data_IF_158065439321
#
_entry.id   IF_158065439321
#
_cell.length_a   1.000
_cell.length_b   1.000
_cell.length_c   1.000
_cell.angle_alpha   90.00
_cell.angle_beta   90.00
_cell.angle_gamma   90.00
#
_symmetry.space_group_name_H-M   'P 1'
#
loop_
_entity.id
_entity.type
_entity.pdbx_description
1 polymer ?
#
# COMPACT_ATOMS: atom_id res chain seq x y z
N UNK A 1 14.66 -6.24 43.43
CA UNK A 1 13.39 -6.75 42.57
C UNK A 1 13.40 -6.18 41.22
N UNK A 2 13.56 -7.03 40.47
CA UNK A 2 13.57 -7.21 39.05
C UNK A 2 11.69 -7.22 38.87
N UNK A 3 11.85 -5.44 37.76
CA UNK A 3 10.57 -5.76 37.42
C UNK A 3 10.00 -6.79 36.36
N UNK A 4 8.67 -7.33 36.42
CA UNK A 4 8.48 -8.57 35.35
C UNK A 4 8.10 -7.45 33.93
N UNK A 5 9.19 -7.57 33.29
CA UNK A 5 8.78 -6.88 31.55
C UNK A 5 7.54 -7.81 31.24
N UNK A 6 6.79 -7.24 30.85
CA UNK A 6 5.47 -7.45 29.86
C UNK A 6 5.24 -8.33 28.87
N UNK A 7 4.96 -9.87 29.54
CA UNK A 7 4.90 -10.57 28.53
C UNK A 7 3.76 -10.43 27.07
N UNK A 8 3.12 -9.91 27.24
CA UNK A 8 2.27 -9.16 26.49
C UNK A 8 3.15 -8.93 24.60
N UNK A 9 4.78 -8.64 24.51
CA UNK A 9 4.84 -8.46 23.28
C UNK A 9 5.42 -9.44 22.51
N UNK A 10 5.28 -10.78 23.49
CA UNK A 10 5.69 -11.96 22.49
C UNK A 10 4.35 -12.60 21.91
N UNK A 11 3.57 -12.48 22.25
CA UNK A 11 2.58 -12.79 21.20
C UNK A 11 1.98 -12.02 19.56
N UNK A 12 2.96 -11.21 19.31
CA UNK A 12 2.90 -10.18 18.52
C UNK A 12 3.66 -10.80 17.23
N UNK A 13 4.86 -11.27 18.15
CA UNK A 13 5.62 -11.76 17.17
C UNK A 13 5.60 -13.18 16.47
N UNK A 14 4.50 -13.96 17.34
CA UNK A 14 4.66 -15.42 16.24
C UNK A 14 3.19 -15.47 15.40
N UNK A 15 2.78 -14.18 15.21
CA UNK A 15 1.42 -13.86 14.37
C UNK A 15 1.90 -13.74 12.74
N UNK A 16 1.74 -14.76 11.85
CA UNK A 16 2.74 -15.05 10.54
C UNK A 16 1.44 -13.97 9.69
N UNK A 17 2.70 -13.15 9.02
CA UNK A 17 2.27 -12.32 8.14
C UNK A 17 1.99 -12.74 6.80
N UNK A 18 1.21 -11.96 5.71
CA UNK A 18 1.38 -11.97 4.54
C UNK A 18 1.86 -10.96 3.80
N UNK A 19 2.67 -10.87 2.66
CA UNK A 19 3.23 -9.17 1.94
C UNK A 19 3.12 -10.14 0.29
N UNK A 20 2.94 -9.19 -0.40
CA UNK A 20 3.13 -9.33 -1.47
C UNK A 20 4.47 -8.65 -1.80
N UNK A 21 5.05 -9.20 -3.27
CA UNK A 21 5.99 -7.90 -4.16
C UNK A 21 6.33 -8.19 -5.65
N UNK A 22 6.53 -6.85 -5.38
CA UNK A 22 7.21 -6.75 -7.28
C UNK A 22 8.41 -6.74 -7.72
N UNK A 23 9.35 -7.40 -7.90
CA UNK A 23 11.13 -7.29 -8.44
C UNK A 23 10.50 -6.96 -10.08
N UNK A 24 11.57 -5.53 -9.69
CA UNK A 24 11.96 -5.29 -11.41
C UNK A 24 13.40 -5.59 -11.51
N UNK A 25 13.86 -5.88 -12.95
CA UNK A 25 15.72 -5.18 -13.24
C UNK A 25 16.48 -6.34 -12.23
N UNK A 26 15.99 -7.61 -11.76
CA UNK A 26 16.57 -8.34 -10.99
C UNK A 26 17.83 -8.47 -11.65
N UNK A 27 19.35 -8.47 -10.84
CA UNK A 27 20.61 -8.53 -11.41
C UNK A 27 20.61 -10.05 -12.41
N UNK A 28 21.53 -9.97 -13.43
CA UNK A 28 21.52 -11.12 -14.25
C UNK A 28 22.70 -11.90 -13.50
N UNK A 29 22.58 -13.35 -14.09
CA UNK A 29 23.88 -14.17 -13.28
C UNK A 29 24.33 -14.36 -12.29
N UNK A 30 23.15 -13.80 -11.41
CA UNK A 30 23.23 -13.81 -9.73
C UNK A 30 22.50 -15.56 -8.96
N UNK A 31 22.16 -16.34 -10.07
CA UNK A 31 21.24 -17.08 -9.45
C UNK A 31 20.29 -16.87 -9.00
N UNK A 32 19.50 -15.86 -8.66
CA UNK A 32 18.84 -15.33 -7.59
C UNK A 32 17.22 -16.64 -8.00
N UNK A 33 16.91 -17.13 -8.73
CA UNK A 33 15.94 -18.59 -8.78
C UNK A 33 16.14 -19.03 -7.42
N UNK A 34 17.05 -19.90 -7.54
CA UNK A 34 17.81 -20.88 -6.73
C UNK A 34 17.65 -20.42 -5.49
N UNK A 35 18.45 -18.92 -5.52
CA UNK A 35 18.84 -18.66 -4.01
C UNK A 35 17.96 -18.13 -3.30
N UNK A 36 17.12 -17.41 -4.17
CA UNK A 36 15.50 -17.09 -3.59
C UNK A 36 14.76 -18.27 -2.68
N UNK A 37 14.54 -19.05 -3.35
CA UNK A 37 14.08 -20.26 -3.32
C UNK A 37 14.11 -21.52 -2.17
N UNK A 38 16.01 -21.56 -2.24
CA UNK A 38 16.50 -22.34 -0.87
C UNK A 38 16.60 -21.22 0.22
N UNK A 39 16.36 -19.84 0.34
CA UNK A 39 16.56 -19.22 1.48
C UNK A 39 15.23 -19.21 1.96
N UNK A 40 13.96 -18.88 1.29
CA UNK A 40 12.75 -19.04 1.71
C UNK A 40 12.26 -20.08 2.48
N UNK A 41 12.83 -21.19 2.01
CA UNK A 41 13.08 -22.67 3.07
C UNK A 41 13.34 -22.50 4.23
N UNK A 42 14.29 -22.20 4.23
CA UNK A 42 15.62 -22.17 5.54
C UNK A 42 15.27 -21.18 7.00
N UNK A 43 14.44 -20.32 6.15
CA UNK A 43 13.50 -19.33 6.93
C UNK A 43 12.18 -19.50 7.33
N UNK A 44 11.76 -20.43 6.99
CA UNK A 44 10.37 -20.86 7.40
C UNK A 44 9.31 -20.09 6.37
N UNK A 45 9.73 -19.63 5.66
CA UNK A 45 9.00 -18.68 4.61
C UNK A 45 8.06 -19.58 3.88
N UNK A 46 6.46 -19.70 4.05
CA UNK A 46 5.93 -20.07 2.35
C UNK A 46 5.44 -18.81 1.19
N UNK A 47 4.55 -19.41 0.69
CA UNK A 47 4.14 -18.64 -0.66
C UNK A 47 4.70 -19.01 -2.05
N UNK A 48 4.34 -18.31 -3.18
CA UNK A 48 4.89 -18.30 -3.84
C UNK A 48 6.00 -17.73 -4.39
N UNK A 49 6.17 -17.84 -5.87
CA UNK A 49 7.52 -16.90 -6.87
C UNK A 49 6.78 -16.85 -8.15
N UNK A 50 6.54 -15.88 -8.95
CA UNK A 50 5.70 -16.28 -10.65
C UNK A 50 7.44 -15.03 -11.20
N UNK A 51 8.07 -15.85 -12.13
CA UNK A 51 8.99 -15.10 -13.10
C UNK A 51 8.76 -14.93 -14.58
N UNK A 52 8.38 -13.26 -14.89
CA UNK A 52 8.06 -13.18 -16.28
C UNK A 52 9.41 -13.97 -17.11
N UNK A 53 9.09 -14.34 -18.59
CA UNK A 53 10.04 -14.83 -18.95
C UNK A 53 11.40 -14.51 -19.23
N UNK A 54 11.84 -13.61 -19.03
CA UNK A 54 13.27 -13.08 -19.03
C UNK A 54 13.91 -13.21 -17.54
N UNK A 55 12.93 -13.26 -16.49
CA UNK A 55 13.75 -13.63 -15.53
C UNK A 55 13.91 -12.73 -14.53
N UNK A 56 14.06 -11.28 -15.07
CA UNK A 56 14.22 -10.20 -14.42
C UNK A 56 13.61 -9.89 -13.83
N UNK A 57 12.29 -9.97 -14.01
CA UNK A 57 11.11 -9.51 -13.04
C UNK A 57 10.13 -10.53 -12.42
N UNK A 58 9.53 -10.30 -11.13
CA UNK A 58 9.30 -11.25 -10.53
C UNK A 58 8.09 -10.84 -9.39
N UNK A 59 6.92 -11.51 -9.49
CA UNK A 59 6.12 -11.34 -8.61
C UNK A 59 5.48 -12.18 -7.50
N UNK A 60 5.14 -11.82 -6.77
CA UNK A 60 4.68 -13.43 -5.99
C UNK A 60 3.98 -12.58 -4.09
N UNK A 61 4.13 -13.72 -3.48
CA UNK A 61 3.80 -13.86 -2.09
C UNK A 61 4.66 -14.16 -0.80
N UNK A 62 5.02 -13.57 0.41
CA UNK A 62 5.85 -14.35 1.28
C UNK A 62 4.72 -14.64 2.08
N UNK A 63 4.91 -15.40 2.65
CA UNK A 63 4.31 -15.87 3.91
C UNK A 63 4.89 -16.11 5.61
N UNK A 64 4.94 -15.66 6.87
CA UNK A 64 5.77 -15.64 7.71
C UNK A 64 5.98 -15.35 8.70
N UNK A 65 6.73 -15.42 9.81
CA UNK A 65 7.21 -13.99 10.82
C UNK A 65 7.84 -13.30 9.93
N UNK A 66 7.36 -12.07 10.87
CA UNK A 66 7.58 -10.30 9.99
C UNK A 66 9.32 -10.07 10.00
N UNK A 67 9.64 -10.70 10.83
CA UNK A 67 11.11 -10.57 11.26
C UNK A 67 12.05 -11.78 9.57
N UNK A 68 11.19 -12.42 9.60
CA UNK A 68 12.16 -13.36 8.51
C UNK A 68 11.44 -12.83 7.43
N UNK A 69 10.56 -12.46 6.93
CA UNK A 69 10.35 -11.13 5.71
C UNK A 69 11.08 -10.69 5.90
N UNK A 70 11.15 -9.52 6.99
CA UNK A 70 12.45 -8.34 6.78
C UNK A 70 13.67 -8.68 6.49
N UNK A 71 14.19 -9.89 6.82
CA UNK A 71 15.21 -10.31 6.63
C UNK A 71 15.26 -10.65 5.37
N UNK A 72 14.34 -11.16 4.88
CA UNK A 72 14.20 -11.90 2.90
C UNK A 72 14.25 -10.40 2.66
N UNK A 73 13.58 -9.74 2.83
CA UNK A 73 13.51 -7.91 1.84
C UNK A 73 14.59 -7.44 1.83
N UNK A 74 15.60 -7.37 3.09
CA UNK A 74 16.74 -6.51 2.76
C UNK A 74 18.05 -7.20 2.41
N UNK A 75 18.10 -9.04 2.07
CA UNK A 75 19.35 -9.87 1.22
C UNK A 75 18.46 -9.55 0.05
N UNK A 76 16.96 -9.43 -0.41
CA UNK A 76 16.74 -9.57 -1.79
C UNK A 76 17.12 -7.91 -2.12
N UNK A 77 16.90 -6.56 -1.84
CA UNK A 77 17.53 -5.68 -1.88
C UNK A 77 18.65 -5.01 -1.79
N UNK A 78 19.93 -5.72 -0.99
CA UNK A 78 21.26 -5.35 -1.04
C UNK A 78 21.70 -6.10 -1.96
N UNK A 79 20.92 -7.50 -2.42
CA UNK A 79 22.19 -8.20 -3.34
C UNK A 79 21.68 -8.06 -5.01
N UNK A 80 20.20 -8.07 -5.19
CA UNK A 80 19.70 -8.54 -6.26
C UNK A 80 18.91 -7.43 -7.26
N UNK A 81 18.57 -6.57 -6.86
CA UNK A 81 18.09 -5.20 -7.08
C UNK A 81 18.91 -4.16 -6.85
N UNK A 82 19.36 -3.66 -7.85
CA UNK A 82 20.01 -2.03 -8.11
C UNK A 82 19.45 -1.22 -8.01
N UNK A 83 19.81 -0.15 -7.46
CA UNK A 83 19.62 1.39 -6.76
C UNK A 83 19.14 1.99 -8.04
N UNK A 84 17.49 3.06 -8.22
CA UNK A 84 17.06 3.14 -6.74
C UNK A 84 15.92 1.34 -6.58
N UNK A 85 15.75 2.00 -5.20
CA UNK A 85 14.77 0.43 -4.98
C UNK A 85 13.08 1.06 -5.10
N UNK A 86 12.76 2.12 -4.90
CA UNK A 86 11.74 2.60 -5.06
C UNK A 86 11.08 2.46 -6.37
N UNK A 87 11.93 2.32 -7.57
CA UNK A 87 10.74 1.88 -8.84
C UNK A 87 11.39 0.56 -9.18
N UNK A 88 11.90 -0.15 -8.08
CA UNK A 88 12.31 -1.28 -8.67
C UNK A 88 11.97 -2.48 -7.82
N UNK A 89 11.25 -2.39 -6.35
CA UNK A 89 11.13 -3.59 -5.67
C UNK A 89 9.60 -2.43 -5.01
N UNK A 90 8.77 -3.66 -4.74
CA UNK A 90 7.46 -2.82 -4.50
C UNK A 90 7.12 -4.45 -3.37
N UNK A 91 6.42 -3.81 -2.40
CA UNK A 91 6.17 -4.40 -1.00
C UNK A 91 4.93 -4.40 -0.73
N UNK A 92 3.74 -4.52 -0.68
CA UNK A 92 2.73 -4.77 0.00
C UNK A 92 2.47 -4.16 1.54
N UNK A 93 1.29 -3.82 1.98
CA UNK A 93 1.50 -3.72 3.43
C UNK A 93 1.63 -5.43 4.43
N UNK A 94 1.50 -5.05 5.07
CA UNK A 94 1.61 -6.78 5.94
C UNK A 94 0.30 -7.16 6.22
N UNK A 95 -0.08 -8.18 5.71
CA UNK A 95 -1.43 -8.66 6.26
C UNK A 95 -1.76 -9.66 7.74
N UNK A 96 -2.66 -10.29 8.49
CA UNK A 96 -2.47 -11.40 9.02
C UNK A 96 -3.05 -12.56 8.79
N UNK A 97 -2.10 -13.26 8.64
CA UNK A 97 -2.56 -14.58 7.97
C UNK A 97 -3.16 -15.54 9.01
N UNK A 98 -4.31 -16.15 9.08
CA UNK A 98 -5.34 -16.71 10.04
C UNK A 98 -5.10 -18.41 9.27
N UNK A 99 -5.09 -18.22 8.15
CA UNK A 99 -4.47 -19.73 7.77
C UNK A 99 -3.60 -19.75 6.30
N UNK A 100 -2.43 -19.85 7.57
CA UNK A 100 -1.19 -19.67 6.62
C UNK A 100 -1.04 -21.13 5.51
N UNK A 101 -0.39 -20.43 4.39
CA UNK A 101 -0.27 -21.77 3.43
C UNK A 101 0.73 -22.40 4.06
N UNK A 102 0.30 -23.88 4.32
CA UNK A 102 1.41 -25.01 4.70
C UNK A 102 2.51 -25.44 3.75
N UNK A 103 2.44 -25.30 2.36
CA UNK A 103 2.98 -25.51 1.80
C UNK A 103 3.89 -24.68 1.44
N UNK A 104 5.40 -25.50 1.20
CA UNK A 104 6.69 -24.92 1.20
C UNK A 104 6.66 -24.40 -0.11
N UNK A 105 7.75 -23.17 0.28
CA UNK A 105 7.85 -21.85 -0.71
C UNK A 105 7.93 -22.45 -1.98
N UNK A 106 7.47 -21.98 -3.52
CA UNK A 106 7.41 -22.77 -4.80
C UNK A 106 7.17 -21.76 -5.93
N UNK A 107 8.11 -22.06 -6.97
CA UNK A 107 8.05 -21.66 -8.08
C UNK A 107 6.58 -21.43 -8.72
N UNK A 108 5.35 -20.88 -9.13
CA UNK A 108 4.70 -20.90 -9.41
C UNK A 108 5.01 -20.09 -11.51
N UNK A 109 4.17 -20.91 -12.39
CA UNK A 109 4.09 -20.62 -13.89
C UNK A 109 2.47 -19.45 -14.14
N UNK A 110 2.00 -19.97 -13.22
CA UNK A 110 0.55 -18.16 -13.56
C UNK A 110 -0.11 -18.08 -12.11
N UNK A 111 -0.93 -17.04 -11.95
CA UNK A 111 -1.61 -16.50 -10.79
C UNK A 111 -2.75 -17.81 -10.63
N UNK A 112 -2.80 -17.82 -9.22
CA UNK A 112 -4.30 -18.91 -9.30
C UNK A 112 -5.84 -18.16 -9.86
N UNK A 113 -6.40 -18.56 -10.42
CA UNK A 113 -7.66 -18.01 -11.38
C UNK A 113 -8.57 -17.53 -10.40
N UNK A 114 -8.72 -17.36 -8.89
CA UNK A 114 -9.25 -16.49 -7.90
C UNK A 114 -8.48 -16.14 -7.24
N UNK A 115 -7.62 -15.14 -7.36
CA UNK A 115 -6.84 -14.55 -6.59
C UNK A 115 -6.36 -13.11 -7.01
N UNK A 116 -6.81 -12.04 -6.92
CA UNK A 116 -6.24 -10.57 -7.21
C UNK A 116 -4.95 -10.44 -6.23
N UNK A 117 -4.12 -10.32 -7.35
CA UNK A 117 -2.99 -9.68 -6.32
C UNK A 117 -2.71 -7.98 -5.76
N UNK A 118 -2.57 -8.11 -4.54
CA UNK A 118 -2.85 -7.13 -4.41
C UNK A 118 -2.24 -5.63 -4.58
N UNK A 119 -0.91 -5.87 -5.17
CA UNK A 119 0.37 -5.32 -5.78
C UNK A 119 -0.67 -4.42 -6.88
N UNK A 120 -1.96 -5.04 -7.73
CA UNK A 120 -2.09 -4.59 -8.72
C UNK A 120 -3.03 -3.28 -8.59
N UNK A 121 -3.74 -3.20 -7.13
CA UNK A 121 -4.91 -2.70 -6.55
C UNK A 121 -3.88 -0.67 -5.77
N UNK A 122 -2.64 -1.23 -6.28
CA UNK A 122 -1.67 -0.33 -5.67
C UNK A 122 -1.27 0.64 -6.81
N UNK A 123 -1.06 -0.30 -7.94
CA UNK A 123 -0.88 0.48 -9.54
C UNK A 123 -1.83 1.85 -9.55
N UNK A 124 -3.16 1.04 -9.37
CA UNK A 124 -4.30 1.95 -9.95
C UNK A 124 -4.33 3.24 -9.03
N UNK A 125 -4.16 3.55 -8.00
CA UNK A 125 -4.27 3.92 -7.01
C UNK A 125 -3.20 5.38 -6.57
N UNK A 126 -1.73 5.36 -6.87
CA UNK A 126 -1.01 6.21 -7.26
C UNK A 126 -0.84 6.73 -8.57
N UNK A 127 -1.58 6.06 -9.82
CA UNK A 127 -1.47 6.74 -11.44
C UNK A 127 -2.74 8.03 -11.44
N UNK A 128 -3.26 8.56 -10.46
CA UNK A 128 -4.16 9.73 -10.69
C UNK A 128 -4.52 10.15 -8.97
N UNK A 129 -3.42 11.37 -8.86
CA UNK A 129 -4.19 12.87 -9.01
C UNK A 129 -3.87 14.07 -10.04
N UNK A 130 -4.05 13.81 -11.47
CA UNK A 130 -4.13 14.84 -12.12
C UNK A 130 -5.56 15.68 -12.79
N UNK A 131 -5.73 16.61 -12.41
CA UNK A 131 -6.89 17.34 -12.86
C UNK A 131 -7.96 17.63 -12.56
N UNK A 132 -8.25 18.59 -11.23
CA UNK A 132 -9.48 19.51 -11.20
C UNK A 132 -8.97 20.50 -9.86
N UNK A 133 -8.35 21.26 -10.71
CA UNK A 133 -8.12 22.63 -9.95
C UNK A 133 -8.42 23.62 -11.51
N UNK A 134 -9.85 24.33 -11.20
CA UNK A 134 -10.54 25.12 -11.92
C UNK A 134 -11.53 25.20 -11.10
N UNK A 135 -10.99 26.21 -10.24
CA UNK A 135 -11.13 27.84 -10.47
C UNK A 135 -12.66 28.49 -9.55
N UNK A 136 -12.47 28.93 -8.92
CA UNK A 136 -13.17 29.75 -8.35
C UNK A 136 -13.53 31.19 -9.28
N UNK A 137 -14.83 31.97 -8.89
CA UNK A 137 -14.94 33.50 -9.40
C UNK A 137 -15.16 33.25 -11.03
N UNK A 138 -16.68 33.21 -11.32
CA UNK A 138 -17.04 34.48 -12.19
C UNK A 138 -18.43 35.61 -11.26
N UNK A 139 -18.39 36.58 -10.73
CA UNK A 139 -19.11 37.45 -10.52
C UNK A 139 -20.62 37.62 -11.29
N UNK A 140 -21.88 37.53 -10.05
CA UNK A 140 -22.75 39.28 -10.63
C UNK A 140 -23.18 39.02 -12.44
N UNK A 141 -24.71 39.14 -12.72
CA UNK A 141 -25.13 40.20 -13.50
C UNK A 141 -26.44 39.99 -13.77
N UNK A 142 -27.69 40.62 -13.38
CA UNK A 142 -28.55 41.28 -14.01
C UNK A 142 -29.87 40.28 -14.63
N UNK A 143 -31.29 40.24 -14.65
CA UNK A 143 -32.29 41.30 -13.97
C UNK A 143 -33.50 41.20 -14.31
N UNK A 144 -34.22 41.64 -13.61
CA UNK A 144 -35.91 41.53 -13.62
C UNK A 144 -37.13 40.94 -12.97
N UNK A 145 -37.65 40.96 -12.54
CA UNK A 145 -38.84 41.88 -12.03
C UNK A 145 -40.53 41.54 -11.70
N UNK A 146 -41.20 42.51 -10.83
CA UNK A 146 -42.60 42.14 -10.79
C UNK A 146 -42.59 41.73 -9.42
N UNK A 147 -42.98 42.78 -8.33
CA UNK A 147 -43.98 43.35 -7.88
C UNK A 147 -45.19 42.83 -6.74
N UNK A 148 -44.89 43.21 -5.50
CA UNK A 148 -46.56 43.88 -5.28
C UNK A 148 -46.61 43.73 -3.68
N UNK A 149 -46.85 45.20 -3.65
CA UNK A 149 -48.02 46.06 -2.47
C UNK A 149 -47.58 45.22 -0.85
N UNK A 150 -47.69 46.18 0.24
CA UNK A 150 -48.24 47.67 0.74
C UNK A 150 -48.34 47.09 2.48
N UNK A 151 -47.80 48.49 2.80
CA UNK A 151 -48.44 49.30 3.95
C UNK A 151 -48.02 49.90 5.22
N UNK A 152 -47.22 50.88 5.71
CA UNK A 152 -47.53 51.70 6.11
C UNK A 152 -47.25 51.49 8.00
N UNK A 153 -46.02 52.59 8.32
CA UNK A 153 -46.11 53.01 10.07
C UNK A 153 -45.25 53.46 10.45
N UNK A 154 -44.65 55.03 10.32
CA UNK A 154 -44.87 55.78 10.89
C UNK A 154 -44.43 56.13 12.42
N UNK A 155 -43.75 57.21 12.71
CA UNK A 155 -43.27 57.66 13.77
C UNK A 155 -42.06 57.21 14.64
N UNK A 156 -40.85 57.91 15.23
CA UNK A 156 -40.38 59.10 15.65
C UNK A 156 -39.33 59.72 16.50
N UNK A 157 -38.47 60.25 16.16
CA UNK A 157 -37.51 61.29 17.03
C UNK A 157 -37.57 60.99 18.13
N UNK A 158 -36.21 60.58 18.70
CA UNK A 158 -35.87 61.09 20.21
C UNK A 158 -34.04 61.41 19.89
N UNK A 159 -33.77 62.56 20.65
CA UNK A 159 -32.48 63.10 21.11
C UNK A 159 -32.13 62.95 22.32
N UNK A 160 -30.80 63.00 22.77
CA UNK A 160 -30.37 62.88 23.94
C UNK A 160 -29.03 62.79 24.32
N UNK A 161 -27.97 63.74 24.32
CA UNK A 161 -26.74 63.57 24.71
C UNK A 161 -26.83 63.69 26.48
N UNK A 162 -25.79 63.03 27.06
CA UNK A 162 -24.86 63.47 28.15
C UNK A 162 -23.30 62.77 27.97
#
# INVERSE_FOLDING_TARGET
MCAKVSEKWTLYHDIVKRTEFKLYHIIRRTHFRRKFLIRCHKSNITGFVIYDNDGRDAFGVLEGLPDDINQMKVWILGRFIPEPYGERATFSAYEICFNPDRQPFCQRFSVPDHERLLADIYEDSIVKPEGRAKQRSDAEGSDKESDDESVTGSGSDFSGSD
#
